data_IF_513721217945
#
_entry.id   IF_513721217945
#
_cell.length_a   1.000
_cell.length_b   1.000
_cell.length_c   1.000
_cell.angle_alpha   90.00
_cell.angle_beta   90.00
_cell.angle_gamma   90.00
#
_symmetry.space_group_name_H-M   'P 1'
#
loop_
_entity.id
_entity.type
_entity.pdbx_description
1 polymer ?
#
# COMPACT_ATOMS: atom_id res chain seq x y z
N UNK A 1 1.14 -1.41 13.08
CA UNK A 1 -0.26 -0.97 12.61
C UNK A 1 -1.02 -1.42 14.00
N UNK A 2 -1.86 -0.57 14.15
CA UNK A 2 -2.93 -0.65 14.52
C UNK A 2 -4.22 -0.57 14.00
N UNK A 3 -5.18 -1.29 14.09
CA UNK A 3 -6.28 -1.23 13.64
C UNK A 3 -7.42 -0.85 14.33
N UNK A 4 -8.30 0.11 13.68
CA UNK A 4 -9.50 1.06 14.05
C UNK A 4 -10.79 1.12 13.47
N UNK A 5 -12.03 0.94 14.07
CA UNK A 5 -13.30 0.89 13.68
C UNK A 5 -13.80 2.06 13.11
N UNK A 6 -13.21 3.58 13.82
CA UNK A 6 -13.91 4.56 13.73
C UNK A 6 -12.93 5.57 13.57
N UNK A 7 -12.81 6.84 13.01
CA UNK A 7 -11.80 8.00 12.97
C UNK A 7 -11.43 8.35 14.13
N UNK A 8 -12.82 8.58 15.06
CA UNK A 8 -12.89 9.13 16.60
C UNK A 8 -12.15 8.21 17.26
N UNK A 9 -12.13 7.14 17.15
CA UNK A 9 -11.37 5.88 17.79
C UNK A 9 -9.87 6.33 17.28
N UNK A 10 -9.39 6.47 16.26
CA UNK A 10 -8.27 6.65 15.86
C UNK A 10 -7.44 8.22 15.83
N UNK A 11 -7.98 8.70 16.39
CA UNK A 11 -7.38 9.83 16.84
C UNK A 11 -7.55 10.43 18.35
N UNK A 12 -8.42 9.20 19.24
CA UNK A 12 -7.84 9.24 20.22
C UNK A 12 -6.55 8.53 20.65
N UNK A 13 -6.47 7.61 20.07
CA UNK A 13 -5.72 6.43 20.16
C UNK A 13 -4.34 7.16 19.60
N UNK A 14 -4.23 8.08 18.28
CA UNK A 14 -3.03 9.04 18.22
C UNK A 14 -2.66 9.97 19.59
N UNK A 15 -3.34 10.77 19.87
CA UNK A 15 -3.62 11.52 21.12
C UNK A 15 -3.03 10.63 22.66
N UNK A 16 -2.97 9.57 22.63
CA UNK A 16 -2.86 8.90 23.89
C UNK A 16 -1.47 8.39 23.43
N UNK A 17 -0.71 8.03 22.10
CA UNK A 17 0.84 8.11 21.95
C UNK A 17 1.28 8.98 22.25
N UNK A 18 0.78 10.18 21.68
CA UNK A 18 1.45 11.50 21.05
C UNK A 18 1.90 12.47 22.78
N UNK A 19 0.45 12.55 22.96
CA UNK A 19 0.32 13.38 24.35
C UNK A 19 0.68 12.66 25.86
N UNK A 20 0.09 11.25 26.12
CA UNK A 20 0.33 10.85 27.13
C UNK A 20 1.43 9.61 27.46
N UNK A 21 2.20 9.99 26.00
CA UNK A 21 3.26 9.02 25.86
C UNK A 21 3.32 7.92 26.26
N UNK A 22 2.33 7.25 26.09
CA UNK A 22 2.03 5.80 25.81
C UNK A 22 2.67 5.21 24.68
N UNK A 23 3.13 4.06 25.45
CA UNK A 23 4.07 3.08 23.69
C UNK A 23 2.47 2.32 23.15
N UNK A 24 2.80 2.34 21.71
CA UNK A 24 1.67 1.53 20.72
C UNK A 24 1.30 0.26 21.09
N UNK A 25 2.32 -0.56 21.53
CA UNK A 25 1.58 -1.75 22.67
C UNK A 25 0.97 -1.61 23.83
N UNK A 26 0.79 -0.44 24.74
CA UNK A 26 0.53 -0.28 25.86
C UNK A 26 -0.98 0.04 25.27
N UNK A 27 -1.31 1.37 24.37
CA UNK A 27 -2.83 1.90 23.83
C UNK A 27 -3.17 0.28 22.75
N UNK A 28 -2.81 -0.07 21.87
CA UNK A 28 -3.07 -1.64 21.29
C UNK A 28 -3.77 -2.70 22.53
N UNK A 29 -3.07 -2.74 23.60
CA UNK A 29 -3.60 -3.63 24.77
C UNK A 29 -4.70 -3.11 25.22
N UNK A 30 -4.39 -1.89 25.98
CA UNK A 30 -5.57 -0.84 26.65
C UNK A 30 -6.87 -1.23 26.13
N UNK A 31 -7.04 -1.43 24.90
CA UNK A 31 -8.48 -0.80 23.88
C UNK A 31 -8.57 -1.95 23.17
N UNK A 32 -7.85 -2.95 23.33
CA UNK A 32 -7.99 -4.72 22.84
C UNK A 32 -8.08 -4.32 21.11
N UNK A 33 -6.82 -3.46 20.82
CA UNK A 33 -7.28 -3.42 19.21
C UNK A 33 -6.35 -4.39 18.30
N UNK A 34 -6.45 -4.80 17.61
CA UNK A 34 -5.61 -5.81 16.51
C UNK A 34 -4.21 -5.46 16.16
N UNK A 35 -3.37 -5.48 16.47
CA UNK A 35 -1.97 -4.73 16.00
C UNK A 35 -0.69 -5.71 15.52
N UNK A 36 0.09 -5.76 14.55
CA UNK A 36 0.68 -6.50 13.95
C UNK A 36 2.12 -5.61 13.43
N UNK A 37 2.87 -6.06 12.39
CA UNK A 37 4.07 -5.76 11.68
C UNK A 37 3.95 -6.38 10.68
N UNK A 38 4.04 -4.91 9.77
CA UNK A 38 4.53 -5.64 8.20
C UNK A 38 5.45 -5.09 7.96
N UNK A 39 5.91 -5.04 6.79
CA UNK A 39 6.63 -5.16 5.93
C UNK A 39 6.75 -5.13 4.19
N UNK A 40 6.15 -3.37 3.73
CA UNK A 40 5.67 -4.10 2.33
C UNK A 40 7.07 -2.70 1.44
N UNK A 41 6.49 -2.53 0.37
CA UNK A 41 7.34 -1.92 -0.67
C UNK A 41 6.39 -0.58 -0.69
N UNK A 42 7.17 0.24 -1.08
CA UNK A 42 6.60 1.89 -1.00
C UNK A 42 5.36 2.19 -1.92
N UNK A 43 5.88 1.20 -3.27
CA UNK A 43 5.73 1.29 -4.76
C UNK A 43 4.02 0.50 -4.83
N UNK A 44 3.47 -0.49 -3.47
CA UNK A 44 2.25 -1.31 -3.10
C UNK A 44 1.41 -0.29 -2.43
N UNK A 45 1.82 0.97 -2.22
CA UNK A 45 1.06 1.90 -1.65
C UNK A 45 0.08 2.85 -2.59
N UNK A 46 -1.59 3.15 -1.98
CA UNK A 46 -1.24 4.51 -3.26
C UNK A 46 -0.89 5.65 -3.10
N UNK A 47 -0.53 6.44 -4.46
CA UNK A 47 0.39 7.76 -4.03
C UNK A 47 -0.11 8.45 -2.82
N UNK A 48 -1.24 8.97 -2.50
CA UNK A 48 -1.27 9.36 -0.83
C UNK A 48 -0.94 9.54 -0.06
N UNK A 49 -1.25 7.97 0.43
CA UNK A 49 -0.58 6.89 1.41
C UNK A 49 1.04 6.99 1.04
N UNK A 50 1.92 6.87 -0.32
CA UNK A 50 3.50 6.81 -0.04
C UNK A 50 4.14 8.01 0.31
N UNK A 51 3.34 9.20 -0.03
CA UNK A 51 3.85 10.47 0.45
C UNK A 51 3.90 11.12 1.50
N UNK A 52 2.51 9.86 2.77
CA UNK A 52 2.37 10.49 4.02
C UNK A 52 3.85 9.25 4.63
N UNK A 53 3.73 8.05 4.36
CA UNK A 53 5.18 7.29 4.74
C UNK A 53 6.43 7.95 4.16
N UNK A 54 6.86 8.50 3.19
CA UNK A 54 7.66 9.31 2.99
C UNK A 54 7.82 10.73 3.97
N UNK A 55 7.39 11.15 4.11
CA UNK A 55 7.32 12.20 4.94
C UNK A 55 7.21 11.93 6.69
N UNK A 56 7.07 10.77 7.08
CA UNK A 56 7.40 10.59 8.78
C UNK A 56 8.70 10.19 8.76
N UNK A 57 9.45 10.57 10.37
CA UNK A 57 10.45 9.59 10.54
C UNK A 57 10.47 8.52 11.48
N UNK A 58 11.24 7.75 11.32
CA UNK A 58 11.42 6.01 11.97
C UNK A 58 11.12 6.67 13.48
N UNK A 59 10.59 5.96 14.25
CA UNK A 59 10.23 6.17 15.36
C UNK A 59 8.85 6.47 15.67
N UNK A 60 8.36 7.14 14.22
CA UNK A 60 6.77 8.50 14.53
C UNK A 60 5.76 7.79 14.08
N UNK A 61 4.91 8.20 14.45
CA UNK A 61 3.30 7.96 14.42
C UNK A 61 2.64 7.97 12.96
N UNK A 62 2.26 7.63 12.56
CA UNK A 62 1.64 8.39 11.07
C UNK A 62 0.10 8.00 11.38
N UNK A 63 -0.34 8.71 10.67
CA UNK A 63 -2.27 8.00 10.67
C UNK A 63 -3.08 9.47 11.06
N UNK A 64 -4.64 9.02 11.20
CA UNK A 64 -4.71 8.18 11.05
C UNK A 64 -4.83 7.75 9.51
N UNK A 65 -5.25 6.58 8.75
CA UNK A 65 -4.81 6.14 7.86
C UNK A 65 -6.07 5.35 7.11
N UNK A 66 -6.92 5.56 6.03
CA UNK A 66 -8.33 4.94 5.97
C UNK A 66 -8.04 3.58 5.10
N UNK A 67 -8.22 2.80 5.64
CA UNK A 67 -8.32 1.24 5.27
C UNK A 67 -9.90 0.66 4.71
N UNK A 68 -10.02 -0.42 3.99
CA UNK A 68 -11.31 -0.81 3.40
C UNK A 68 -12.36 -1.25 4.69
N UNK A 69 -12.30 -1.02 5.99
CA UNK A 69 -12.93 -1.00 6.73
C UNK A 69 -12.83 -0.69 8.41
N UNK A 70 -12.26 0.66 8.04
CA UNK A 70 -12.10 1.20 9.29
C UNK A 70 -10.74 2.47 9.19
N UNK A 71 -10.03 2.18 10.05
CA UNK A 71 -8.71 2.88 10.33
C UNK A 71 -7.14 2.85 10.81
N UNK A 72 -5.97 2.77 10.18
CA UNK A 72 -5.24 2.49 10.99
C UNK A 72 -4.17 3.39 11.44
N UNK A 73 -3.28 3.27 12.62
CA UNK A 73 -2.42 3.92 12.90
C UNK A 73 -0.84 3.22 12.57
N UNK A 74 -0.04 3.74 12.40
CA UNK A 74 1.75 2.94 11.62
C UNK A 74 2.51 3.56 12.56
N UNK A 75 2.84 2.94 13.59
CA UNK A 75 4.73 3.39 13.65
C UNK A 75 5.63 3.14 12.96
N UNK A 76 6.26 4.14 12.47
CA UNK A 76 7.48 3.44 10.88
C UNK A 76 8.75 3.04 12.13
N UNK A 77 9.01 1.94 11.72
CA UNK A 77 10.09 1.35 12.84
C UNK A 77 11.52 1.62 11.93
N UNK A 78 11.46 1.00 10.53
CA UNK A 78 12.47 1.51 9.60
C UNK A 78 12.39 1.54 8.36
N UNK A 79 13.02 2.90 7.60
CA UNK A 79 13.00 3.18 6.19
C UNK A 79 14.48 2.35 5.62
N UNK A 80 14.11 1.33 4.95
CA UNK A 80 15.83 0.99 4.33
C UNK A 80 15.07 0.90 2.76
N UNK A 81 16.17 1.21 2.11
CA UNK A 81 16.50 1.44 0.73
C UNK A 81 16.25 -0.11 -0.13
N UNK A 82 15.30 -0.47 -0.99
CA UNK A 82 15.38 -2.01 -1.26
C UNK A 82 16.58 -2.49 -2.44
N UNK A 83 17.29 -3.48 -1.52
CA UNK A 83 18.51 -3.87 -1.97
C UNK A 83 18.34 -4.80 -3.38
N UNK A 84 19.05 -4.65 -4.14
CA UNK A 84 18.76 -5.35 -5.88
C UNK A 84 19.32 -7.30 -5.64
N UNK A 85 20.00 -7.40 -4.51
CA UNK A 85 20.24 -8.80 -3.86
C UNK A 85 19.05 -9.69 -3.34
N UNK A 86 18.20 -8.25 -2.86
CA UNK A 86 16.58 -8.99 -1.97
C UNK A 86 15.85 -9.38 -3.75
N UNK A 87 15.71 -10.93 -2.71
CA UNK A 87 14.98 -12.12 -3.72
C UNK A 87 13.40 -11.82 -4.17
N UNK A 88 12.77 -10.96 -3.16
CA UNK A 88 11.89 -10.54 -3.57
C UNK A 88 11.94 -9.47 -4.18
N UNK A 89 13.37 -8.54 -4.27
CA UNK A 89 13.15 -6.96 -4.93
C UNK A 89 13.23 -7.43 -6.35
N UNK A 90 14.47 -8.66 -6.56
CA UNK A 90 14.65 -9.29 -8.12
C UNK A 90 13.84 -9.63 -8.70
N UNK A 91 12.79 -10.60 -8.02
CA UNK A 91 11.13 -11.07 -8.85
C UNK A 91 10.41 -10.42 -9.53
N UNK A 92 10.87 -8.93 -8.08
CA UNK A 92 9.64 -7.95 -8.67
C UNK A 92 9.98 -7.35 -10.42
N UNK A 93 11.44 -7.18 -10.25
CA UNK A 93 12.15 -6.20 -11.05
C UNK A 93 12.39 -7.10 -12.85
N UNK A 94 11.78 -8.62 -12.71
CA UNK A 94 12.19 -9.55 -13.49
C UNK A 94 10.71 -9.60 -14.26
N UNK A 95 9.95 -9.88 -12.86
CA UNK A 95 8.76 -9.73 -13.49
C UNK A 95 8.41 -8.04 -14.12
N UNK A 96 8.57 -7.45 -13.65
CA UNK A 96 8.58 -5.78 -14.58
C UNK A 96 9.23 -5.68 -16.32
N UNK A 97 10.23 -6.09 -16.03
CA UNK A 97 10.80 -6.63 -17.41
C UNK A 97 10.14 -7.63 -18.30
N UNK A 98 9.75 -8.21 -17.85
CA UNK A 98 9.21 -9.23 -18.64
C UNK A 98 7.87 -8.83 -18.72
N UNK A 99 7.26 -8.43 -18.17
CA UNK A 99 5.68 -7.37 -18.79
C UNK A 99 5.98 -6.23 -19.99
N UNK A 100 7.26 -5.61 -19.79
CA UNK A 100 7.29 -4.09 -20.36
C UNK A 100 7.51 -5.13 -21.96
N UNK A 101 8.83 -6.55 -22.00
CA UNK A 101 9.28 -6.64 -22.97
C UNK A 101 7.56 -7.62 -23.58
N UNK A 102 6.59 -7.86 -23.36
CA UNK A 102 5.97 -8.81 -23.96
C UNK A 102 4.70 -7.51 -24.15
N UNK A 103 4.56 -6.47 -23.20
CA UNK A 103 3.32 -5.90 -24.07
C UNK A 103 3.94 -4.77 -25.41
N UNK A 104 5.31 -4.43 -25.25
CA UNK A 104 5.92 -4.09 -26.54
C UNK A 104 5.72 -5.14 -27.47
N UNK A 105 5.82 -6.34 -27.35
CA UNK A 105 5.84 -7.12 -28.56
C UNK A 105 4.11 -7.24 -28.95
N UNK A 106 3.29 -7.45 -28.13
CA UNK A 106 1.73 -7.27 -28.16
C UNK A 106 1.71 -6.17 -28.99
N UNK A 107 1.65 -5.09 -28.60
CA UNK A 107 1.43 -3.85 -29.30
C UNK A 107 1.96 -3.98 -30.53
N UNK A 108 3.09 -4.38 -31.20
CA UNK A 108 3.65 -4.63 -32.68
C UNK A 108 3.18 -5.69 -33.27
N UNK A 109 2.98 -6.80 -33.07
CA UNK A 109 2.64 -8.09 -33.17
C UNK A 109 1.20 -9.05 -33.47
N UNK A 110 0.44 -7.79 -32.32
CA UNK A 110 -1.18 -8.33 -32.16
C UNK A 110 -2.14 -7.88 -32.38
N UNK A 111 -2.67 -7.79 -33.76
CA UNK A 111 -4.18 -7.23 -34.36
C UNK A 111 -4.98 -7.53 -33.77
N UNK A 112 -5.79 -6.50 -33.28
CA UNK A 112 -7.49 -6.63 -32.55
C UNK A 112 -7.97 -6.80 -34.11
N UNK A 113 -9.20 -8.15 -34.21
CA UNK A 113 -9.68 -8.38 -35.37
C UNK A 113 -11.15 -7.84 -34.48
N UNK A 114 -11.18 -6.36 -34.54
CA UNK A 114 -12.58 -5.71 -34.33
C UNK A 114 -13.32 -6.40 -35.54
N UNK A 115 -14.45 -7.21 -35.02
CA UNK A 115 -15.40 -8.29 -35.81
C UNK A 115 -16.29 -7.18 -36.50
N UNK A 116 -15.79 -7.12 -38.12
CA UNK A 116 -17.03 -6.50 -38.66
C UNK A 116 -17.87 -7.60 -38.46
N UNK A 117 -19.43 -6.56 -38.11
CA UNK A 117 -20.39 -7.24 -38.25
C UNK A 117 -20.78 -6.48 -39.89
N UNK A 118 -20.43 -7.42 -40.74
CA UNK A 118 -20.99 -6.83 -42.30
C UNK A 118 -22.70 -7.00 -41.78
N UNK A 119 -22.81 -5.81 -42.04
CA UNK A 119 -24.85 -5.40 -41.83
C UNK A 119 -24.25 -6.59 -43.78
N UNK A 120 -25.50 -7.21 -44.16
CA UNK A 120 -25.94 -7.57 -45.39
C UNK A 120 -26.85 -6.60 -45.71
N UNK A 121 -26.57 -5.68 -46.57
CA UNK A 121 -27.60 -5.16 -47.43
C UNK A 121 -28.90 -5.44 -48.54
N UNK A 122 -29.16 -5.90 -48.73
CA UNK A 122 -30.75 -5.77 -49.91
C UNK A 122 -30.78 -7.55 -50.10
N UNK A 123 -32.15 -7.78 -50.13
CA UNK A 123 -33.26 -7.43 -51.02
C UNK A 123 -34.82 -6.68 -50.27
#
# INVERSE_FOLDING_TARGET
MIELESLDAAREALFCVREDGMSREEVATEVRYPYRRADFLLEDLPVDAQQRFVSVSAGDILGPLARRNGFELCRVIKKIEPQADDPNVQSRIDQRLLERHFSELARRHVQRRLGGVSTPAAE
#
